data_IF_894926747678
#
_entry.id   IF_894926747678
#
_cell.length_a   1.000
_cell.length_b   1.000
_cell.length_c   1.000
_cell.angle_alpha   90.00
_cell.angle_beta   90.00
_cell.angle_gamma   90.00
#
_symmetry.space_group_name_H-M   'P 1'
#
loop_
_entity.id
_entity.type
_entity.pdbx_description
1 polymer ?
#
# COMPACT_ATOMS: atom_id res chain seq x y z
N UNK A 1 -1.07 -8.32 -23.60
CA UNK A 1 -1.75 -7.66 -22.64
C UNK A 1 -2.26 -8.35 -21.66
N UNK A 2 -0.70 -8.85 -20.74
CA UNK A 2 -1.08 -9.71 -19.53
C UNK A 2 -1.13 -8.70 -18.14
N UNK A 3 -0.77 -7.39 -18.61
CA UNK A 3 -0.55 -6.34 -17.51
C UNK A 3 -1.09 -6.55 -16.43
N UNK A 4 -2.41 -6.75 -16.28
CA UNK A 4 -3.08 -6.78 -15.05
C UNK A 4 -2.63 -7.70 -13.56
N UNK A 5 -2.83 -8.80 -14.28
CA UNK A 5 -1.78 -10.13 -13.61
C UNK A 5 -0.56 -9.90 -12.82
N UNK A 6 0.29 -9.05 -13.22
CA UNK A 6 1.73 -8.92 -13.11
C UNK A 6 1.66 -7.89 -11.93
N UNK A 7 0.64 -6.60 -11.85
CA UNK A 7 0.90 -5.43 -10.75
C UNK A 7 1.03 -6.51 -9.00
N UNK A 8 0.07 -7.21 -8.62
CA UNK A 8 0.03 -7.87 -7.44
C UNK A 8 1.85 -8.57 -7.19
N UNK A 9 2.07 -9.37 -8.41
CA UNK A 9 3.39 -9.89 -8.09
C UNK A 9 4.40 -8.87 -8.57
N UNK A 10 4.71 -8.08 -8.96
CA UNK A 10 5.51 -6.94 -9.29
C UNK A 10 5.80 -6.28 -7.85
N UNK A 11 4.30 -6.10 -7.43
CA UNK A 11 4.28 -5.50 -5.62
C UNK A 11 5.34 -6.38 -4.84
N UNK A 12 4.90 -7.59 -4.71
CA UNK A 12 5.61 -8.26 -4.14
C UNK A 12 7.05 -8.38 -4.09
N UNK A 13 7.82 -8.49 -5.57
CA UNK A 13 9.05 -8.52 -6.10
C UNK A 13 9.75 -7.46 -5.40
N UNK A 14 8.91 -6.10 -5.72
CA UNK A 14 9.48 -4.69 -5.31
C UNK A 14 9.59 -4.92 -3.42
N UNK A 15 8.40 -5.46 -3.20
CA UNK A 15 8.41 -5.33 -1.32
C UNK A 15 9.88 -6.08 -1.25
N UNK A 16 9.80 -7.26 -1.27
CA UNK A 16 10.73 -8.24 -1.31
C UNK A 16 11.99 -7.72 -1.23
N UNK A 17 12.08 -6.69 -2.45
CA UNK A 17 13.51 -6.30 -2.51
C UNK A 17 13.75 -5.06 -1.49
N UNK A 18 12.80 -4.42 -1.53
CA UNK A 18 13.06 -3.20 -0.66
C UNK A 18 13.05 -3.29 1.19
N UNK A 19 12.35 -4.57 1.61
CA UNK A 19 12.30 -4.82 2.66
C UNK A 19 10.64 -4.76 3.57
N UNK A 20 9.83 -3.46 2.35
CA UNK A 20 8.78 -2.61 2.78
C UNK A 20 8.19 -2.54 1.55
N UNK A 21 6.90 -2.33 2.36
CA UNK A 21 5.55 -1.60 1.29
C UNK A 21 5.35 -0.88 1.58
N UNK A 22 4.29 0.23 1.36
CA UNK A 22 3.21 1.66 1.61
C UNK A 22 2.39 1.11 1.34
N UNK A 23 1.25 1.28 2.07
CA UNK A 23 -0.24 1.17 2.17
C UNK A 23 -0.73 1.75 1.17
N UNK A 24 -0.31 2.87 0.53
CA UNK A 24 -0.39 3.05 -0.64
C UNK A 24 -0.34 2.36 -2.05
N UNK A 25 1.43 2.08 -1.87
CA UNK A 25 1.72 0.74 -2.99
C UNK A 25 0.51 0.00 -3.13
N UNK A 26 0.27 -0.53 -2.35
CA UNK A 26 -0.39 -2.19 -2.26
C UNK A 26 -2.02 -1.51 -2.54
N UNK A 27 -2.61 -0.57 -2.10
CA UNK A 27 -3.67 0.17 -2.40
C UNK A 27 -3.91 0.16 -4.10
N UNK A 28 -2.71 1.05 -4.78
CA UNK A 28 -2.57 1.03 -6.14
C UNK A 28 -2.03 -0.11 -6.93
N UNK A 29 -1.73 -0.72 -6.71
CA UNK A 29 -1.61 -2.33 -7.14
C UNK A 29 -2.68 -3.16 -7.18
N UNK A 30 -3.48 -2.92 -6.23
CA UNK A 30 -4.82 -3.33 -5.92
C UNK A 30 -5.72 -3.14 -7.02
N UNK A 31 -5.64 -1.65 -6.75
CA UNK A 31 -6.89 -0.89 -7.80
C UNK A 31 -6.19 -1.58 -9.46
N UNK A 32 -4.99 -1.13 -9.53
CA UNK A 32 -4.52 -1.66 -10.95
C UNK A 32 -4.63 -2.90 -11.54
N UNK A 33 -4.44 -3.93 -10.34
CA UNK A 33 -5.09 -5.41 -10.82
C UNK A 33 -6.18 -5.50 -11.36
N UNK A 34 -6.92 -4.30 -11.24
CA UNK A 34 -8.25 -4.59 -11.58
C UNK A 34 -9.49 -6.03 -10.99
N UNK A 35 -8.69 -6.52 -9.92
CA UNK A 35 -8.98 -7.69 -9.20
C UNK A 35 -10.10 -7.67 -8.13
N UNK A 36 -11.34 -7.79 -8.13
CA UNK A 36 -12.03 -7.34 -6.67
C UNK A 36 -11.35 -8.18 -5.87
N UNK A 37 -10.73 -7.59 -4.91
CA UNK A 37 -9.55 -7.77 -3.41
C UNK A 37 -11.06 -7.87 -2.21
N UNK A 38 -11.68 -9.14 -2.15
CA UNK A 38 -12.48 -9.37 -0.94
C UNK A 38 -11.48 -9.40 0.26
N UNK A 39 -11.99 -9.38 1.48
CA UNK A 39 -11.48 -9.02 2.88
C UNK A 39 -10.72 -10.30 3.23
N UNK A 40 -10.99 -11.28 2.52
CA UNK A 40 -9.84 -12.71 2.52
C UNK A 40 -9.27 -12.18 2.15
N UNK A 41 -8.89 -12.16 0.32
CA UNK A 41 -7.46 -11.87 -0.32
C UNK A 41 -6.77 -10.99 -0.20
N UNK A 42 -7.33 -9.84 0.94
CA UNK A 42 -6.73 -8.83 1.38
C UNK A 42 -5.87 -9.30 2.38
N UNK A 43 -6.59 -9.90 3.51
CA UNK A 43 -6.04 -10.69 4.32
C UNK A 43 -4.88 -11.80 4.04
N UNK A 44 -5.22 -12.55 2.93
CA UNK A 44 -3.70 -13.43 2.20
C UNK A 44 -2.69 -12.17 1.72
N UNK A 45 -2.93 -11.55 1.11
CA UNK A 45 -1.84 -10.46 0.55
C UNK A 45 -0.92 -9.78 1.55
N UNK A 46 -1.58 -9.52 2.96
CA UNK A 46 -0.76 -9.19 4.30
C UNK A 46 -0.02 -10.27 4.67
N UNK A 47 -0.47 -11.48 4.73
CA UNK A 47 0.12 -12.39 5.72
C UNK A 47 0.92 -12.96 4.23
N UNK A 48 1.23 -12.74 3.02
CA UNK A 48 2.13 -13.33 2.03
C UNK A 48 3.43 -12.00 2.14
N UNK A 49 3.09 -10.72 1.96
CA UNK A 49 3.79 -10.17 2.77
C UNK A 49 4.72 -9.79 3.49
N UNK A 50 3.97 -10.30 4.95
CA UNK A 50 4.83 -10.59 6.25
C UNK A 50 5.40 -12.10 5.79
N UNK A 51 5.10 -12.85 5.34
CA UNK A 51 5.71 -14.35 5.07
C UNK A 51 6.47 -13.93 3.79
N UNK A 52 7.00 -13.21 3.20
CA UNK A 52 7.93 -12.68 2.47
C UNK A 52 8.84 -11.79 2.85
N UNK A 53 9.08 -11.30 4.53
CA UNK A 53 9.68 -10.07 5.09
C UNK A 53 8.95 -9.03 4.28
N UNK A 54 8.15 -8.53 4.29
CA UNK A 54 7.65 -7.16 3.92
C UNK A 54 7.04 -6.07 4.92
N UNK A 55 7.75 -5.54 5.26
CA UNK A 55 6.74 -4.53 6.05
C UNK A 55 6.39 -3.27 5.77
N UNK A 56 4.40 -3.58 6.20
CA UNK A 56 3.90 -2.39 5.76
C UNK A 56 3.89 -1.04 6.66
N UNK A 57 4.50 -0.41 5.66
CA UNK A 57 4.66 0.60 6.36
C UNK A 57 3.35 2.22 5.71
N UNK A 58 2.99 2.69 6.95
CA UNK A 58 1.62 3.81 6.62
C UNK A 58 2.29 4.84 6.23
N UNK A 59 1.77 5.04 4.97
CA UNK A 59 2.56 7.02 3.84
C UNK A 59 2.02 7.54 4.24
N UNK A 60 0.52 7.75 4.54
CA UNK A 60 -0.54 9.19 4.91
C UNK A 60 -0.11 9.47 6.04
N UNK A 61 1.13 9.05 6.70
CA UNK A 61 1.63 9.48 8.30
C UNK A 61 2.45 10.95 7.83
N UNK A 62 2.76 10.39 6.50
CA UNK A 62 3.98 11.97 6.31
C UNK A 62 3.55 13.25 5.57
N UNK A 63 1.93 13.33 5.85
CA UNK A 63 1.11 14.73 5.07
C UNK A 63 0.92 15.40 6.52
N UNK A 64 1.11 14.98 7.57
CA UNK A 64 0.43 15.46 8.55
C UNK A 64 0.96 16.67 9.05
N UNK A 65 2.34 17.55 8.38
CA UNK A 65 2.40 18.51 8.34
C UNK A 65 2.25 19.49 7.62
N UNK A 66 0.62 19.12 6.90
CA UNK A 66 0.55 20.58 6.25
C UNK A 66 -1.00 20.58 6.89
N UNK A 67 -1.38 19.86 7.85
CA UNK A 67 -2.98 20.40 8.39
C UNK A 67 -2.67 21.01 9.95
N UNK A 68 -1.18 21.12 10.40
CA UNK A 68 -1.17 22.21 11.65
C UNK A 68 -0.71 23.91 10.77
N UNK A 69 -1.08 24.45 9.67
CA UNK A 69 -1.72 25.65 9.43
C UNK A 69 -2.49 25.86 9.15
N UNK A 70 -3.73 25.81 9.94
CA UNK A 70 -5.03 26.57 10.32
C UNK A 70 -5.12 26.69 12.20
N UNK A 71 -3.87 27.33 12.05
CA UNK A 71 -3.73 28.19 13.62
C UNK A 71 -4.58 29.59 13.25
N UNK A 72 -5.64 29.42 14.34
CA UNK A 72 -5.96 30.87 15.08
C UNK A 72 -6.23 31.85 13.80
N UNK A 73 -7.42 32.67 13.78
CA UNK A 73 -7.52 33.66 13.92
C UNK A 73 -9.35 33.82 14.47
N UNK A 74 -9.34 34.07 16.18
CA UNK A 74 -10.60 34.31 16.48
C UNK A 74 -11.28 35.44 16.36
N UNK A 75 -12.58 35.60 16.06
CA UNK A 75 -13.58 37.26 16.24
C UNK A 75 -14.78 36.12 16.77
#
# INVERSE_FOLDING_TARGET
MAEKKDSIRNLIEQGRRAGKLTSTEISDAMEESSRVIDAEQMEKLYEELESNGIEVVDDDATDMSAVADMGEEGM
#
